data_IF_538663055566
#
_entry.id   IF_538663055566
#
_cell.length_a   1.000
_cell.length_b   1.000
_cell.length_c   1.000
_cell.angle_alpha   90.00
_cell.angle_beta   90.00
_cell.angle_gamma   90.00
#
_symmetry.space_group_name_H-M   'P 1'
#
loop_
_entity.id
_entity.type
_entity.pdbx_description
1 polymer ?
#
# COMPACT_ATOMS: atom_id res chain seq x y z
N UNK A 1 17.02 27.23 -23.62
CA UNK A 1 16.84 27.51 -22.28
C UNK A 1 15.94 28.14 -21.40
N UNK A 2 15.45 29.64 -22.01
CA UNK A 2 14.66 30.97 -21.65
C UNK A 2 13.18 30.27 -20.86
N UNK A 3 12.54 28.98 -22.26
CA UNK A 3 11.59 28.54 -21.92
C UNK A 3 11.23 27.60 -20.02
N UNK A 4 12.47 27.23 -20.30
CA UNK A 4 12.50 26.39 -18.81
C UNK A 4 12.55 27.22 -17.33
N UNK A 5 13.25 28.36 -17.49
CA UNK A 5 13.29 29.47 -16.13
C UNK A 5 11.76 29.71 -16.16
N UNK A 6 11.55 30.45 -17.27
CA UNK A 6 10.07 31.12 -16.94
C UNK A 6 9.06 29.64 -16.38
N UNK A 7 9.28 28.17 -17.09
CA UNK A 7 8.13 27.41 -16.95
C UNK A 7 8.40 26.66 -14.99
N UNK A 8 10.00 26.81 -14.80
CA UNK A 8 10.28 26.91 -13.37
C UNK A 8 9.41 27.89 -12.55
N UNK A 9 9.71 29.09 -12.76
CA UNK A 9 9.11 30.61 -12.14
C UNK A 9 7.84 30.06 -11.67
N UNK A 10 7.12 29.89 -12.84
CA UNK A 10 5.90 29.93 -12.70
C UNK A 10 5.13 29.08 -12.05
N UNK A 11 5.65 27.38 -12.17
CA UNK A 11 5.61 26.48 -11.03
C UNK A 11 5.70 26.73 -9.60
N UNK A 12 6.96 27.13 -9.49
CA UNK A 12 6.84 27.83 -7.77
C UNK A 12 6.46 28.61 -7.48
N UNK A 13 5.96 29.85 -8.16
CA UNK A 13 5.04 31.24 -7.66
C UNK A 13 3.66 30.46 -7.64
N UNK A 14 3.39 29.47 -8.31
CA UNK A 14 1.90 28.95 -8.01
C UNK A 14 1.90 28.40 -6.83
N UNK A 15 2.92 27.32 -6.73
CA UNK A 15 3.06 26.37 -5.40
C UNK A 15 3.01 27.43 -3.93
N UNK A 16 3.56 28.82 -3.81
CA UNK A 16 3.72 29.45 -3.31
C UNK A 16 2.47 30.02 -2.46
N UNK A 17 1.31 29.96 -3.64
CA UNK A 17 0.03 30.64 -3.30
C UNK A 17 -1.10 29.65 -2.96
N UNK A 18 -0.19 28.39 -2.66
CA UNK A 18 -0.88 27.04 -2.88
C UNK A 18 -1.68 27.03 -0.97
N UNK A 19 -2.82 26.73 -1.29
CA UNK A 19 -3.21 26.06 0.49
C UNK A 19 -2.68 25.12 1.12
N UNK A 20 -2.73 25.42 2.25
CA UNK A 20 -1.84 23.87 3.02
C UNK A 20 -2.34 22.96 2.61
N UNK A 21 -3.62 22.46 1.84
CA UNK A 21 -3.67 21.02 1.67
C UNK A 21 -2.51 20.37 0.54
N UNK A 22 -1.83 21.69 -0.29
CA UNK A 22 -1.46 21.03 -1.31
C UNK A 22 0.29 20.88 -1.06
N UNK A 23 0.87 21.74 0.67
CA UNK A 23 1.69 21.15 1.05
C UNK A 23 1.36 19.82 1.65
N UNK A 24 0.41 19.74 2.18
CA UNK A 24 0.29 18.09 3.03
C UNK A 24 0.80 16.75 1.47
N UNK A 25 0.06 17.13 0.43
CA UNK A 25 0.14 16.33 -0.18
C UNK A 25 1.71 16.38 -0.67
N UNK A 26 2.66 17.51 -1.04
CA UNK A 26 4.05 17.29 -1.41
C UNK A 26 4.61 16.74 -0.30
N UNK A 27 4.51 17.03 1.33
CA UNK A 27 4.98 16.24 2.01
C UNK A 27 5.03 14.64 2.24
N UNK A 28 3.43 14.39 1.96
CA UNK A 28 3.28 12.92 2.15
C UNK A 28 3.78 12.41 0.74
N UNK A 29 4.25 12.89 -0.09
CA UNK A 29 4.39 12.63 -1.51
C UNK A 29 6.16 12.06 -1.45
N UNK A 30 6.96 13.07 -0.83
CA UNK A 30 8.25 13.19 -0.22
C UNK A 30 8.10 12.06 0.45
N UNK A 31 7.57 11.94 1.77
CA UNK A 31 7.82 11.05 2.69
C UNK A 31 7.49 9.73 2.00
N UNK A 32 6.79 9.43 0.86
CA UNK A 32 6.89 8.02 0.20
C UNK A 32 8.27 8.01 -0.39
N UNK A 33 8.29 8.72 -1.15
CA UNK A 33 9.78 8.63 -1.91
C UNK A 33 10.87 8.59 -1.07
N UNK A 34 10.96 9.10 -0.02
CA UNK A 34 11.85 8.76 1.10
C UNK A 34 12.09 7.48 1.30
N UNK A 35 10.75 6.96 2.09
CA UNK A 35 10.67 5.32 2.28
C UNK A 35 11.48 3.93 1.23
N UNK A 36 10.70 4.94 0.44
CA UNK A 36 11.19 3.94 -0.68
C UNK A 36 12.87 3.99 -1.26
N UNK A 37 12.95 5.25 -1.09
CA UNK A 37 14.43 5.40 -1.48
C UNK A 37 15.77 4.88 -0.12
N UNK A 38 15.00 4.54 1.03
CA UNK A 38 15.48 4.28 2.41
C UNK A 38 15.49 2.70 2.22
N UNK A 39 14.62 2.18 1.27
CA UNK A 39 14.24 0.32 0.78
C UNK A 39 15.40 -0.02 -0.16
N UNK A 40 15.42 0.79 -1.35
CA UNK A 40 16.23 0.74 -2.36
C UNK A 40 17.48 0.70 -1.87
N UNK A 41 18.62 1.81 -1.12
CA UNK A 41 19.38 2.01 -0.59
C UNK A 41 20.09 0.95 0.65
N UNK A 42 19.05 0.63 1.26
CA UNK A 42 19.45 -0.74 2.16
C UNK A 42 19.40 -2.35 1.15
N UNK A 43 18.78 -2.33 0.28
CA UNK A 43 18.71 -3.43 -1.07
C UNK A 43 20.20 -3.21 -1.45
N UNK A 44 21.01 -1.97 -2.19
CA UNK A 44 22.10 -1.61 -2.56
C UNK A 44 23.16 -2.44 -1.90
N UNK A 45 23.08 -1.70 -0.42
CA UNK A 45 23.68 -2.06 0.70
C UNK A 45 24.13 -3.62 0.88
N UNK A 46 23.06 -4.74 0.83
CA UNK A 46 23.03 -6.30 0.98
C UNK A 46 23.83 -6.76 -0.13
N UNK A 47 23.63 -6.43 -1.43
CA UNK A 47 24.28 -6.54 -2.39
C UNK A 47 25.78 -6.62 -2.64
N UNK A 48 26.46 -5.64 -1.94
CA UNK A 48 27.75 -5.25 -1.81
C UNK A 48 28.63 -5.93 -0.71
N UNK A 49 27.79 -6.79 0.38
CA UNK A 49 28.13 -7.45 1.43
C UNK A 49 29.22 -8.72 0.80
N UNK A 50 30.38 -8.40 1.21
CA UNK A 50 31.91 -9.49 0.50
C UNK A 50 31.93 -10.34 1.45
N UNK A 51 31.43 -11.58 1.56
CA UNK A 51 31.60 -12.23 2.36
C UNK A 51 31.65 -13.93 1.37
N UNK A 52 32.89 -14.70 0.79
CA UNK A 52 32.99 -15.81 0.04
C UNK A 52 31.74 -16.78 0.42
N UNK A 53 31.05 -17.72 -0.30
CA UNK A 53 30.47 -18.65 -0.19
C UNK A 53 31.20 -19.88 1.01
N UNK A 54 30.64 -20.37 2.46
CA UNK A 54 31.47 -21.67 2.52
C UNK A 54 33.02 -21.24 3.38
N UNK A 55 32.68 -20.89 4.77
CA UNK A 55 33.95 -20.89 5.47
C UNK A 55 34.34 -19.57 6.03
N UNK A 56 33.72 -18.42 6.33
CA UNK A 56 33.95 -17.38 7.39
C UNK A 56 33.30 -17.21 8.44
N UNK A 57 33.74 -16.91 9.43
CA UNK A 57 33.57 -16.14 10.72
C UNK A 57 32.10 -15.77 10.45
N UNK A 58 31.18 -15.88 11.30
CA UNK A 58 30.07 -15.33 11.51
C UNK A 58 29.88 -13.65 11.97
N UNK A 59 30.10 -13.51 11.06
CA UNK A 59 29.92 -11.93 10.70
C UNK A 59 28.72 -11.26 11.09
N UNK A 60 27.62 -11.72 11.31
CA UNK A 60 26.35 -11.16 11.49
C UNK A 60 25.83 -12.25 12.56
N UNK A 61 24.68 -11.64 13.32
CA UNK A 61 23.54 -12.13 14.19
C UNK A 61 22.70 -13.74 13.06
N UNK A 62 22.69 -12.67 12.02
CA UNK A 62 21.68 -13.24 11.07
C UNK A 62 22.08 -13.99 9.51
N UNK A 63 22.03 -15.66 9.96
CA UNK A 63 22.57 -16.08 8.80
C UNK A 63 22.47 -16.21 7.11
N UNK A 64 21.34 -15.49 7.19
CA UNK A 64 20.81 -14.88 5.97
C UNK A 64 21.72 -13.56 5.20
N UNK A 65 22.29 -13.05 6.21
CA UNK A 65 23.33 -11.84 5.55
C UNK A 65 24.91 -12.77 5.46
N UNK A 66 25.03 -13.76 6.52
CA UNK A 66 25.89 -14.62 6.29
C UNK A 66 26.82 -15.62 5.04
N UNK A 67 25.17 -15.85 4.87
CA UNK A 67 25.37 -16.95 4.05
C UNK A 67 25.16 -15.78 2.18
N UNK A 68 25.66 -15.86 1.13
CA UNK A 68 26.00 -15.07 0.01
C UNK A 68 24.63 -15.99 -1.10
N UNK A 69 24.11 -17.22 -1.01
CA UNK A 69 23.32 -17.66 -1.24
C UNK A 69 21.51 -17.12 -1.01
N UNK A 70 21.36 -16.68 0.22
CA UNK A 70 20.19 -16.23 0.51
C UNK A 70 19.96 -14.37 1.00
N UNK A 71 21.31 -13.64 0.42
CA UNK A 71 20.75 -12.44 0.40
C UNK A 71 19.96 -11.60 -0.55
N UNK A 72 20.28 -12.38 -2.05
CA UNK A 72 18.97 -12.38 -3.26
C UNK A 72 17.16 -12.12 -2.60
N UNK A 73 17.05 -13.24 -1.67
CA UNK A 73 15.83 -13.19 -0.81
C UNK A 73 15.91 -11.80 0.10
N UNK A 74 17.00 -11.47 0.93
CA UNK A 74 17.00 -10.21 1.42
C UNK A 74 16.62 -9.40 0.70
N UNK A 75 17.19 -8.80 -0.25
CA UNK A 75 16.97 -8.14 -1.27
C UNK A 75 15.52 -7.88 -2.22
N UNK A 76 15.42 -8.95 -2.06
CA UNK A 76 13.90 -9.09 -2.80
C UNK A 76 12.57 -8.85 -2.03
N UNK A 77 12.80 -9.17 -0.65
CA UNK A 77 11.80 -8.14 0.16
C UNK A 77 12.00 -7.16 0.83
N UNK A 78 13.19 -6.09 0.61
CA UNK A 78 13.13 -5.28 0.85
C UNK A 78 12.89 -3.84 -0.23
N UNK A 79 12.80 -4.97 -2.00
CA UNK A 79 12.57 -4.42 -3.21
C UNK A 79 10.77 -4.05 -3.02
N UNK A 80 10.81 -5.50 -2.37
CA UNK A 80 8.88 -5.88 -2.50
C UNK A 80 8.14 -4.59 -1.38
N UNK A 81 9.24 -4.11 -0.67
CA UNK A 81 8.71 -3.17 0.17
C UNK A 81 8.23 -1.73 -0.44
N UNK A 82 8.77 -1.62 -1.70
CA UNK A 82 8.56 -0.78 -2.66
C UNK A 82 7.25 -0.22 -3.22
N UNK A 83 6.68 -1.38 -3.02
CA UNK A 83 5.10 -2.27 -3.83
C UNK A 83 3.68 -1.22 -3.12
N UNK A 84 4.08 -1.44 -1.94
CA UNK A 84 2.80 -0.89 -0.80
C UNK A 84 3.46 0.84 -0.74
N UNK A 85 4.33 1.18 -0.86
CA UNK A 85 4.76 2.65 -0.46
C UNK A 85 4.49 3.70 -2.11
N UNK A 86 4.61 2.68 -3.21
CA UNK A 86 3.80 3.09 -4.41
C UNK A 86 2.34 3.23 -4.30
N UNK A 87 1.54 2.43 -3.52
CA UNK A 87 0.05 2.62 -3.53
C UNK A 87 -0.33 3.61 -2.61
N UNK A 88 0.98 3.76 -1.32
CA UNK A 88 0.17 4.96 -0.48
C UNK A 88 0.85 6.47 -1.25
N UNK A 89 1.71 6.40 -2.31
CA UNK A 89 2.05 7.73 -2.89
C UNK A 89 1.12 8.04 -3.88
N UNK A 90 0.10 6.83 -4.56
CA UNK A 90 -0.48 6.84 -5.08
C UNK A 90 -2.16 7.41 -4.10
N UNK A 91 -2.03 7.11 -3.45
CA UNK A 91 -3.32 8.10 -2.70
C UNK A 91 -3.09 9.28 -2.14
N UNK A 92 -1.46 9.61 -2.14
CA UNK A 92 -1.26 10.71 -1.73
C UNK A 92 -1.74 11.80 -2.84
N UNK A 93 -1.35 11.31 -4.13
CA UNK A 93 -1.25 12.18 -5.34
C UNK A 93 -2.43 12.78 -5.77
N UNK A 94 -3.43 11.91 -4.89
CA UNK A 94 -5.21 12.88 -5.12
C UNK A 94 -5.53 13.58 -3.96
N UNK A 95 -4.73 13.74 -3.13
CA UNK A 95 -4.95 14.93 -2.12
C UNK A 95 -4.55 16.23 -3.00
N UNK A 96 -6.30 16.77 -3.06
CA UNK A 96 -6.31 18.09 -3.75
C UNK A 96 -6.28 17.96 -5.19
N UNK A 97 -6.15 16.73 -5.77
CA UNK A 97 -6.28 16.40 -7.37
C UNK A 97 -7.59 17.91 -7.98
N UNK A 98 -8.49 17.59 -7.40
CA UNK A 98 -9.35 18.52 -7.90
C UNK A 98 -9.15 20.19 -7.92
N UNK A 99 -9.01 20.69 -7.04
CA UNK A 99 -8.03 21.76 -7.12
C UNK A 99 -7.26 22.39 -8.29
N UNK A 100 -6.06 20.95 -8.27
CA UNK A 100 -5.03 20.77 -9.25
C UNK A 100 -5.80 20.94 -10.75
N UNK A 101 -7.05 20.34 -10.97
CA UNK A 101 -7.20 20.20 -12.09
C UNK A 101 -8.22 21.48 -12.54
N UNK A 102 -8.76 22.07 -11.32
CA UNK A 102 -8.99 23.90 -11.74
C UNK A 102 -8.34 24.48 -11.92
N UNK A 103 -6.97 24.37 -10.93
CA UNK A 103 -5.97 25.27 -11.80
C UNK A 103 -4.94 24.71 -13.00
N UNK A 104 -5.02 24.21 -13.22
CA UNK A 104 -4.50 23.82 -14.59
C UNK A 104 -5.27 23.71 -16.02
N UNK A 105 -6.37 23.91 -15.28
CA UNK A 105 -8.07 24.21 -16.50
C UNK A 105 -7.70 25.83 -16.13
N UNK A 106 -7.47 26.73 -15.46
CA UNK A 106 -7.49 28.00 -15.71
C UNK A 106 -6.21 28.67 -16.35
N UNK A 107 -5.15 27.79 -16.00
CA UNK A 107 -4.24 28.24 -17.15
C UNK A 107 -4.21 27.71 -18.50
N UNK A 108 -5.14 26.56 -19.03
CA UNK A 108 -4.93 26.35 -20.47
C UNK A 108 -6.44 27.29 -20.62
N UNK A 109 -7.34 27.91 -19.80
CA UNK A 109 -7.98 28.87 -20.24
C UNK A 109 -7.84 30.48 -20.28
N UNK A 110 -6.59 30.55 -19.93
CA UNK A 110 -5.63 31.51 -20.21
C UNK A 110 -4.62 31.55 -21.42
N UNK A 111 -4.68 30.52 -22.16
CA UNK A 111 -4.10 30.12 -23.06
C UNK A 111 -2.50 29.02 -23.12
N UNK A 112 -2.54 28.80 -21.78
CA UNK A 112 -1.29 27.72 -21.42
C UNK A 112 -1.36 26.63 -22.64
N UNK A 113 -0.24 25.93 -23.20
CA UNK A 113 -0.29 24.53 -23.98
C UNK A 113 -0.56 23.19 -22.92
N UNK A 114 -0.95 22.62 -23.60
CA UNK A 114 -0.88 21.13 -22.82
C UNK A 114 0.56 20.91 -22.78
N UNK A 115 1.13 21.18 -23.39
CA UNK A 115 2.97 21.11 -23.24
C UNK A 115 2.95 21.32 -22.13
N UNK A 116 2.73 22.93 -21.87
CA UNK A 116 3.57 23.43 -21.01
C UNK A 116 2.72 22.61 -19.01
N UNK A 117 1.33 22.78 -19.09
CA UNK A 117 0.64 22.33 -18.45
C UNK A 117 1.16 20.83 -17.88
N UNK A 118 1.83 19.96 -18.58
CA UNK A 118 2.43 18.63 -18.38
C UNK A 118 3.21 18.96 -17.77
N UNK A 119 4.09 19.82 -18.37
CA UNK A 119 5.94 20.17 -17.53
C UNK A 119 5.68 20.76 -16.04
N UNK A 120 4.28 22.19 -15.97
CA UNK A 120 4.80 22.70 -14.76
C UNK A 120 4.16 21.37 -13.85
N UNK A 121 3.10 20.15 -14.20
CA UNK A 121 3.13 19.18 -12.97
C UNK A 121 4.05 18.13 -12.69
N UNK A 122 4.85 17.71 -13.89
CA UNK A 122 6.01 16.97 -13.96
C UNK A 122 6.96 17.52 -13.03
N UNK A 123 7.15 18.78 -13.35
CA UNK A 123 8.58 19.58 -12.46
C UNK A 123 7.39 19.62 -10.42
N UNK A 124 6.71 19.97 -10.86
CA UNK A 124 5.58 19.81 -9.29
C UNK A 124 6.43 18.45 -8.48
N UNK A 125 5.79 17.39 -9.29
CA UNK A 125 6.17 15.94 -8.76
C UNK A 125 7.57 15.52 -8.54
N UNK A 126 8.54 15.94 -9.51
CA UNK A 126 9.86 15.91 -9.60
C UNK A 126 10.29 16.91 -8.31
N UNK A 127 10.16 17.78 -8.44
CA UNK A 127 10.65 18.65 -6.81
C UNK A 127 9.99 17.73 -5.51
N UNK A 128 8.55 17.49 -5.46
CA UNK A 128 8.46 16.61 -4.24
C UNK A 128 9.15 14.77 -4.51
N UNK A 129 9.44 14.49 -5.42
CA UNK A 129 10.64 13.11 -5.33
C UNK A 129 11.49 13.56 -5.19
N UNK A 130 12.35 14.66 -5.71
CA UNK A 130 13.67 14.99 -5.13
C UNK A 130 14.05 15.07 -4.10
N UNK A 131 13.04 15.80 -3.16
CA UNK A 131 13.16 16.15 -1.61
C UNK A 131 13.06 14.92 -0.96
N UNK A 132 11.80 14.23 -1.65
CA UNK A 132 11.97 12.40 -0.60
C UNK A 132 12.93 11.81 -1.24
N UNK A 133 13.76 11.54 -2.13
CA UNK A 133 14.78 11.15 -2.37
C UNK A 133 16.16 11.71 -1.49
N UNK A 134 16.39 12.97 -1.49
CA UNK A 134 17.49 13.50 -0.74
C UNK A 134 17.24 13.43 0.74
N UNK A 135 15.85 13.36 1.38
CA UNK A 135 15.50 12.72 2.91
C UNK A 135 15.47 11.36 3.06
N UNK A 136 15.31 10.36 2.07
CA UNK A 136 15.47 9.07 2.14
C UNK A 136 17.03 8.58 2.35
N UNK A 137 17.95 9.28 1.41
CA UNK A 137 19.38 9.19 1.93
C UNK A 137 19.56 9.69 2.92
N UNK A 138 19.58 10.70 3.41
CA UNK A 138 19.52 11.82 4.61
C UNK A 138 19.08 10.06 5.92
N UNK A 139 18.17 9.54 5.77
CA UNK A 139 17.26 8.93 6.69
C UNK A 139 18.07 7.62 6.86
N UNK A 140 18.02 7.25 5.67
CA UNK A 140 18.69 5.97 5.54
C UNK A 140 20.70 6.38 6.34
N UNK A 141 20.98 7.05 5.77
CA UNK A 141 22.57 7.66 6.37
C UNK A 141 22.25 7.69 8.31
N UNK A 142 21.34 8.80 8.57
CA UNK A 142 21.36 8.85 9.94
C UNK A 142 20.92 7.22 10.87
N UNK A 143 20.13 6.88 10.58
CA UNK A 143 19.57 5.37 10.98
C UNK A 143 21.10 4.52 10.88
N UNK A 144 21.19 4.04 9.60
CA UNK A 144 22.40 3.57 9.87
C UNK A 144 23.95 4.25 10.59
N UNK A 145 23.93 5.36 10.85
CA UNK A 145 25.17 5.92 11.70
C UNK A 145 24.74 5.00 13.42
N UNK A 146 23.27 5.84 13.42
CA UNK A 146 22.56 5.62 15.16
C UNK A 146 22.65 3.95 15.21
N UNK A 147 22.17 2.78 13.90
CA UNK A 147 22.20 1.68 14.34
C UNK A 147 23.92 1.12 14.43
N UNK A 148 24.75 1.50 14.11
CA UNK A 148 26.17 1.38 14.27
C UNK A 148 26.54 1.69 15.47
N UNK A 149 26.22 2.96 16.30
CA UNK A 149 26.56 3.53 17.62
C UNK A 149 25.94 2.63 18.78
N UNK A 150 24.93 1.87 18.11
CA UNK A 150 23.63 1.08 19.06
C UNK A 150 24.26 -0.54 19.47
N UNK A 151 25.25 -0.91 18.24
CA UNK A 151 25.93 -2.16 17.54
C UNK A 151 27.07 -2.67 18.62
N UNK A 152 27.60 -1.12 18.84
CA UNK A 152 29.39 -0.55 19.00
C UNK A 152 30.03 -2.01 18.85
N UNK A 153 30.87 -2.27 19.16
CA UNK A 153 32.38 -3.47 18.90
C UNK A 153 31.53 -5.05 19.17
N UNK A 154 30.40 -5.27 19.17
CA UNK A 154 29.80 -6.89 19.03
C UNK A 154 30.84 -7.41 17.80
N UNK A 155 31.08 -8.84 18.49
CA UNK A 155 31.74 -9.84 17.88
C UNK A 155 30.82 -10.52 16.19
N UNK A 156 29.63 -10.11 16.73
CA UNK A 156 28.51 -10.45 15.30
C UNK A 156 27.52 -9.19 15.73
N UNK A 157 27.17 -8.86 14.94
CA UNK A 157 27.13 -7.45 14.07
C UNK A 157 25.46 -7.73 13.77
N UNK A 158 24.26 -7.44 14.53
CA UNK A 158 22.68 -7.30 13.42
C UNK A 158 22.33 -6.73 12.39
N UNK A 159 23.26 -6.31 11.92
CA UNK A 159 23.09 -5.41 11.13
C UNK A 159 24.25 -5.01 9.98
N UNK A 160 23.89 -5.09 9.00
CA UNK A 160 25.79 -4.41 8.02
C UNK A 160 25.76 -3.10 8.26
N UNK A 161 26.10 -2.61 9.13
CA UNK A 161 26.65 -1.28 9.11
C UNK A 161 27.63 -0.73 9.02
N UNK A 162 29.21 -2.15 9.14
CA UNK A 162 30.67 -1.95 8.53
C UNK A 162 30.74 -2.09 6.98
N UNK A 163 29.26 -2.37 6.16
CA UNK A 163 29.66 -2.53 4.64
C UNK A 163 29.87 -1.29 4.01
N UNK A 164 30.57 -0.79 3.30
CA UNK A 164 30.71 0.73 3.21
C UNK A 164 29.26 0.66 1.89
N UNK A 165 28.91 2.18 2.05
CA UNK A 165 27.75 2.86 1.49
C UNK A 165 27.97 2.13 -0.05
N UNK A 166 27.47 2.14 -1.27
CA UNK A 166 28.14 1.55 -2.08
C UNK A 166 27.44 3.04 -3.08
N UNK A 167 28.39 4.08 -3.15
CA UNK A 167 28.01 5.15 -3.74
C UNK A 167 27.27 5.30 -5.14
N UNK A 168 27.88 5.07 -5.86
CA UNK A 168 27.31 4.38 -7.22
C UNK A 168 25.97 4.24 -7.01
N UNK A 169 25.41 2.73 -6.93
CA UNK A 169 23.66 2.52 -6.79
C UNK A 169 22.63 3.27 -5.73
N UNK A 170 23.41 3.93 -4.88
CA UNK A 170 23.12 5.38 -4.17
C UNK A 170 22.83 6.25 -5.13
N UNK A 171 23.27 6.55 -5.75
CA UNK A 171 23.45 8.00 -6.46
C UNK A 171 22.37 7.89 -7.49
N UNK A 172 22.60 6.48 -8.56
CA UNK A 172 21.51 6.26 -9.28
C UNK A 172 20.28 6.33 -8.60
N UNK A 173 20.07 5.51 -7.68
CA UNK A 173 18.51 5.40 -7.02
C UNK A 173 18.23 6.62 -6.58
N UNK A 174 18.81 7.91 -5.92
CA UNK A 174 18.30 9.43 -5.87
C UNK A 174 18.38 9.45 -6.81
N UNK A 175 18.95 9.86 -8.34
CA UNK A 175 18.13 10.47 -9.47
C UNK A 175 17.59 9.68 -9.97
N UNK A 176 16.99 8.65 -10.45
CA UNK A 176 16.26 7.57 -10.34
C UNK A 176 14.59 7.80 -10.29
N UNK A 177 14.57 8.17 -8.52
CA UNK A 177 12.93 8.86 -7.94
C UNK A 177 12.65 9.58 -8.51
N UNK A 178 13.02 11.22 -8.63
CA UNK A 178 12.26 12.13 -9.20
C UNK A 178 12.38 11.66 -10.32
N UNK A 179 13.03 10.89 -11.17
CA UNK A 179 12.68 10.73 -13.07
C UNK A 179 11.47 9.56 -12.77
N UNK A 180 11.06 9.19 -12.26
CA UNK A 180 10.11 7.91 -11.90
C UNK A 180 8.84 8.74 -11.64
N UNK A 181 9.13 9.70 -10.35
CA UNK A 181 8.24 10.65 -10.00
C UNK A 181 7.22 11.48 -11.22
N UNK A 182 8.74 12.12 -12.57
CA UNK A 182 8.40 13.37 -12.98
C UNK A 182 7.64 12.24 -14.41
N UNK A 183 7.75 11.10 -14.51
CA UNK A 183 7.39 10.17 -15.65
C UNK A 183 5.88 9.95 -15.61
N UNK A 184 5.58 9.27 -13.89
CA UNK A 184 4.47 9.57 -13.89
C UNK A 184 3.31 10.72 -13.77
N UNK A 185 3.74 11.54 -13.47
CA UNK A 185 3.14 12.90 -13.07
C UNK A 185 2.48 13.09 -14.97
N UNK A 186 3.69 13.03 -15.79
CA UNK A 186 3.57 13.22 -17.29
C UNK A 186 2.39 12.20 -17.82
N UNK A 187 3.07 10.81 -16.83
CA UNK A 187 1.58 9.77 -17.88
C UNK A 187 0.21 10.02 -17.45
N UNK A 188 0.13 10.04 -16.19
CA UNK A 188 -1.32 10.33 -15.41
C UNK A 188 -2.44 11.69 -16.11
N UNK A 189 -1.34 12.88 -16.78
CA UNK A 189 -2.23 13.71 -17.19
C UNK A 189 -1.71 13.47 -19.14
N UNK A 190 -1.33 12.56 -19.45
CA UNK A 190 -1.73 12.22 -21.02
C UNK A 190 -3.46 12.04 -20.84
N UNK A 191 -4.33 11.61 -20.03
CA UNK A 191 -5.43 11.40 -20.50
C UNK A 191 -6.23 12.44 -19.98
N UNK A 192 -5.90 13.20 -19.25
CA UNK A 192 -6.49 14.73 -18.61
C UNK A 192 -6.57 16.16 -19.84
N UNK A 193 -5.39 16.22 -20.82
CA UNK A 193 -5.21 16.65 -21.71
C UNK A 193 -6.20 17.08 -22.49
N UNK A 194 -7.14 15.91 -23.25
CA UNK A 194 -7.73 15.67 -23.87
C UNK A 194 -9.45 16.61 -24.21
N UNK A 195 -9.82 16.81 -22.92
CA UNK A 195 -10.49 17.89 -22.46
C UNK A 195 -10.84 18.53 -20.73
N UNK A 196 -10.63 20.08 -21.22
CA UNK A 196 -11.05 20.66 -20.42
C UNK A 196 -12.26 21.17 -19.66
N UNK A 197 -13.04 20.83 -20.69
CA UNK A 197 -14.66 21.43 -20.53
C UNK A 197 -15.50 19.88 -19.89
N UNK A 198 -14.92 19.16 -20.32
CA UNK A 198 -15.38 17.46 -19.51
C UNK A 198 -14.97 17.17 -17.77
N UNK A 199 -13.61 17.93 -17.41
CA UNK A 199 -13.86 17.66 -16.22
C UNK A 199 -14.91 18.79 -14.92
N UNK A 200 -15.04 19.58 -16.12
CA UNK A 200 -16.57 20.60 -15.49
C UNK A 200 -17.61 20.07 -15.18
N UNK A 201 -17.94 19.29 -16.49
CA UNK A 201 -18.92 18.90 -16.61
C UNK A 201 -18.90 17.40 -16.48
N UNK A 202 -18.22 17.08 -15.10
CA UNK A 202 -18.67 15.38 -14.70
C UNK A 202 -19.86 15.34 -14.29
N UNK A 203 -20.88 14.59 -15.60
CA UNK A 203 -21.47 13.60 -15.22
C UNK A 203 -21.07 12.54 -15.19
N UNK A 204 -21.51 11.77 -13.75
CA UNK A 204 -20.86 10.65 -12.90
C UNK A 204 -20.79 9.86 -14.46
N UNK A 205 -19.83 9.14 -14.86
CA UNK A 205 -19.87 7.96 -15.62
C UNK A 205 -20.08 6.90 -15.40
N UNK A 206 -21.30 6.53 -15.49
CA UNK A 206 -22.02 5.16 -15.33
C UNK A 206 -20.81 4.55 -15.95
N UNK A 207 -20.32 4.03 -14.86
CA UNK A 207 -19.22 2.42 -15.35
C UNK A 207 -20.50 1.60 -15.86
N UNK A 208 -20.41 1.01 -17.33
CA UNK A 208 -21.28 0.39 -17.64
C UNK A 208 -21.26 -1.21 -17.93
N UNK A 209 -20.02 -1.71 -17.37
CA UNK A 209 -19.83 -2.83 -16.94
C UNK A 209 -20.13 -3.16 -15.16
N UNK A 210 -21.45 -3.47 -15.34
CA UNK A 210 -22.50 -3.83 -14.16
C UNK A 210 -21.31 -3.80 -12.81
N UNK A 211 -21.55 -3.44 -12.27
CA UNK A 211 -20.99 -3.70 -10.96
C UNK A 211 -20.45 -4.60 -9.86
N UNK A 212 -21.95 -5.31 -10.03
CA UNK A 212 -22.18 -6.70 -9.47
C UNK A 212 -22.08 -7.32 -10.25
N UNK A 213 -22.02 -7.77 -11.08
CA UNK A 213 -22.16 -9.08 -11.81
C UNK A 213 -21.29 -9.72 -11.50
N UNK A 214 -21.94 -10.65 -10.29
CA UNK A 214 -21.89 -11.65 -10.14
C UNK A 214 -20.83 -12.26 -8.94
N UNK A 215 -19.62 -11.22 -8.44
CA UNK A 215 -18.56 -11.51 -7.82
C UNK A 215 -17.51 -12.49 -8.58
N UNK A 216 -17.99 -13.25 -9.74
CA UNK A 216 -18.15 -14.60 -10.10
C UNK A 216 -17.52 -16.00 -9.30
N UNK A 217 -17.51 -16.97 -10.06
CA UNK A 217 -16.07 -17.02 -10.89
C UNK A 217 -15.21 -17.25 -9.90
N UNK A 218 -14.41 -15.98 -8.92
CA UNK A 218 -13.18 -16.29 -8.73
C UNK A 218 -12.68 -15.59 -7.56
N UNK A 219 -13.08 -14.89 -6.88
CA UNK A 219 -12.98 -15.72 -5.04
C UNK A 219 -13.36 -17.36 -5.88
N UNK A 220 -14.08 -17.44 -6.45
CA UNK A 220 -14.82 -18.99 -6.84
C UNK A 220 -13.60 -19.72 -7.47
N UNK A 221 -12.49 -20.54 -7.18
CA UNK A 221 -13.43 -21.73 -5.97
C UNK A 221 -12.10 -21.47 -5.17
N UNK A 222 -11.78 -20.31 -4.13
CA UNK A 222 -10.84 -19.96 -3.48
C UNK A 222 -9.51 -20.63 -4.51
N UNK A 223 -8.77 -20.05 -5.31
CA UNK A 223 -9.91 -20.54 -7.05
C UNK A 223 -9.90 -21.00 -7.77
N UNK A 224 -10.22 -22.20 -7.12
CA UNK A 224 -10.76 -23.56 -7.43
C UNK A 224 -9.89 -24.57 -6.31
N UNK A 225 -8.86 -24.23 -5.45
CA UNK A 225 -7.64 -24.47 -5.47
C UNK A 225 -6.72 -23.63 -4.92
N UNK A 226 -6.25 -24.45 -3.63
CA UNK A 226 -4.58 -24.76 -3.70
C UNK A 226 -4.59 -25.87 -4.48
N UNK A 227 -4.91 -25.59 -6.23
CA UNK A 227 -5.39 -26.73 -6.90
C UNK A 227 -5.51 -27.91 -6.28
N UNK A 228 -7.14 -28.24 -5.94
CA UNK A 228 -6.99 -29.34 -4.78
C UNK A 228 -5.68 -29.97 -4.19
N UNK A 229 -5.90 -29.23 -2.72
CA UNK A 229 -4.55 -29.39 -2.15
C UNK A 229 -3.33 -30.26 -2.89
N UNK A 230 -3.23 -29.35 -3.66
CA UNK A 230 -1.54 -29.96 -4.86
C UNK A 230 -1.90 -31.15 -4.55
N UNK A 231 -2.63 -31.73 -6.08
CA UNK A 231 -2.94 -32.94 -6.24
C UNK A 231 -2.53 -34.32 -5.01
N UNK A 232 -3.26 -33.89 -3.76
CA UNK A 232 -2.81 -35.28 -2.98
C UNK A 232 -1.95 -35.94 -2.52
N UNK A 233 -0.66 -35.30 -2.28
CA UNK A 233 0.85 -35.60 -1.92
C UNK A 233 1.12 -36.78 -3.16
N UNK A 234 1.14 -36.76 -4.46
CA UNK A 234 1.15 -37.64 -5.39
C UNK A 234 2.35 -37.36 -5.49
N UNK A 235 3.16 -38.79 -5.80
CA UNK A 235 4.87 -38.63 -6.77
C UNK A 235 4.97 -38.25 -7.98
N UNK A 236 5.63 -37.17 -8.14
CA UNK A 236 6.03 -37.03 -9.57
C UNK A 236 7.39 -35.81 -9.47
N UNK A 237 8.09 -36.42 -9.46
CA UNK A 237 9.54 -36.86 -8.74
C UNK A 237 10.24 -34.97 -9.77
N UNK A 238 9.64 -33.89 -10.25
CA UNK A 238 9.96 -32.95 -10.84
C UNK A 238 9.17 -32.21 -10.74
N UNK A 239 7.95 -31.55 -10.18
CA UNK A 239 6.83 -30.40 -10.19
C UNK A 239 7.65 -29.59 -9.10
N UNK A 240 8.07 -27.94 -9.30
CA UNK A 240 8.84 -27.24 -8.52
C UNK A 240 7.43 -26.96 -7.69
N UNK A 241 7.25 -26.96 -6.47
CA UNK A 241 6.23 -26.44 -5.79
C UNK A 241 5.93 -24.56 -5.68
N UNK A 242 7.29 -23.84 -5.80
CA UNK A 242 7.70 -22.57 -5.56
C UNK A 242 6.49 -22.22 -6.53
N UNK A 243 6.79 -22.15 -7.82
CA UNK A 243 6.05 -21.27 -9.01
C UNK A 243 4.66 -21.15 -9.06
N UNK A 244 4.18 -22.74 -8.08
CA UNK A 244 2.86 -22.99 -8.13
C UNK A 244 1.93 -22.18 -7.17
N UNK A 245 2.94 -21.93 -5.21
CA UNK A 245 2.32 -21.07 -4.79
C UNK A 245 2.27 -19.81 -4.97
N UNK A 246 3.04 -19.29 -5.82
CA UNK A 246 3.27 -17.86 -6.73
C UNK A 246 2.10 -17.78 -7.90
N UNK A 247 1.77 -18.75 -8.22
CA UNK A 247 0.17 -18.97 -9.05
C UNK A 247 -0.91 -18.55 -8.13
N UNK A 248 -1.15 -19.34 -7.30
CA UNK A 248 -2.29 -19.45 -6.07
C UNK A 248 -2.28 -18.11 -5.34
N UNK A 249 -0.65 -17.40 -5.03
CA UNK A 249 -1.10 -15.95 -4.95
C UNK A 249 -1.36 -15.09 -6.08
N UNK A 250 -1.11 -15.19 -6.76
CA UNK A 250 -1.07 -14.07 -8.18
C UNK A 250 -2.73 -14.16 -8.55
N UNK A 251 -3.53 -15.03 -8.66
CA UNK A 251 -4.48 -15.60 -8.97
C UNK A 251 -5.56 -14.73 -7.66
N UNK A 252 -5.06 -15.13 -6.76
CA UNK A 252 -6.02 -14.81 -5.14
C UNK A 252 -5.70 -13.39 -5.46
N UNK A 253 -4.61 -12.71 -5.60
CA UNK A 253 -4.37 -11.11 -5.99
C UNK A 253 -5.20 -10.19 -7.08
N UNK A 254 -5.11 -11.03 -8.04
CA UNK A 254 -5.89 -10.80 -9.00
C UNK A 254 -7.59 -10.47 -9.50
N UNK A 255 -7.69 -11.81 -8.65
CA UNK A 255 -9.24 -11.96 -8.37
C UNK A 255 -9.69 -11.14 -6.69
N UNK A 256 -8.86 -10.89 -5.93
CA UNK A 256 -9.00 -9.65 -4.91
C UNK A 256 -9.34 -8.69 -5.34
N UNK A 257 -8.76 -7.99 -6.55
CA UNK A 257 -8.61 -6.62 -7.03
C UNK A 257 -9.93 -6.44 -7.83
N UNK A 258 -10.66 -7.46 -8.45
CA UNK A 258 -11.68 -7.55 -9.49
C UNK A 258 -12.56 -7.64 -8.47
N UNK A 259 -13.00 -8.37 -7.39
CA UNK A 259 -13.85 -8.45 -6.21
C UNK A 259 -14.57 -7.10 -5.34
N UNK A 260 -13.13 -6.18 -5.19
CA UNK A 260 -13.05 -4.91 -4.48
C UNK A 260 -14.93 -4.45 -4.76
N UNK A 261 -14.95 -3.92 -5.92
CA UNK A 261 -15.78 -3.00 -6.51
C UNK A 261 -17.31 -3.86 -6.11
N UNK A 262 -17.40 -5.18 -6.14
CA UNK A 262 -18.73 -5.87 -6.08
C UNK A 262 -18.88 -6.00 -4.47
N UNK A 263 -18.03 -6.11 -3.86
CA UNK A 263 -18.10 -6.08 -2.43
C UNK A 263 -18.36 -4.83 -1.95
N UNK A 264 -18.15 -3.40 -2.60
CA UNK A 264 -18.62 -2.70 -1.68
C UNK A 264 -19.87 -2.20 -2.25
N UNK A 265 -20.63 -2.55 -3.15
CA UNK A 265 -21.58 -2.63 -3.91
C UNK A 265 -23.00 -3.49 -3.14
N UNK A 266 -22.40 -4.74 -2.92
CA UNK A 266 -23.05 -5.65 -2.10
C UNK A 266 -23.20 -4.69 -0.17
N UNK A 267 -22.18 -5.02 0.09
CA UNK A 267 -22.31 -4.22 1.58
C UNK A 267 -22.95 -2.96 1.61
N UNK A 268 -23.01 -2.03 0.18
CA UNK A 268 -23.77 -0.58 0.21
C UNK A 268 -25.31 -1.13 0.05
N UNK A 269 -25.61 -1.97 -0.93
CA UNK A 269 -26.90 -2.55 -0.88
C UNK A 269 -27.78 -3.11 0.37
N UNK A 270 -26.67 -3.62 1.32
CA UNK A 270 -26.91 -4.38 2.54
C UNK A 270 -27.21 -3.27 3.28
N UNK A 271 -26.07 -2.13 3.75
CA UNK A 271 -26.52 -1.60 4.56
C UNK A 271 -27.64 -0.33 3.99
N UNK A 272 -28.27 -0.18 2.74
CA UNK A 272 -29.38 0.68 2.72
C UNK A 272 -30.63 0.71 2.61
N UNK A 273 -30.78 -1.66 2.97
CA UNK A 273 -32.15 -2.14 3.14
C UNK A 273 -32.06 -1.58 5.16
N UNK A 274 -31.32 -0.69 5.79
CA UNK A 274 -31.25 -0.50 7.09
C UNK A 274 -32.16 0.81 7.53
N UNK A 275 -33.00 0.77 8.49
CA UNK A 275 -33.85 1.99 8.83
C UNK A 275 -33.15 2.93 9.37
N UNK A 276 -31.18 2.84 10.03
CA UNK A 276 -30.83 3.42 10.74
C UNK A 276 -29.86 4.44 9.84
N UNK A 277 -30.03 5.96 10.22
CA UNK A 277 -29.87 6.94 8.88
C UNK A 277 -27.99 6.84 8.36
N UNK A 278 -27.16 6.23 9.36
CA UNK A 278 -25.94 6.27 9.78
C UNK A 278 -25.61 5.26 8.12
N UNK A 279 -26.69 4.15 8.23
CA UNK A 279 -26.25 3.19 7.26
C UNK A 279 -26.75 3.35 5.97
N UNK A 280 -27.98 4.30 5.84
CA UNK A 280 -28.64 4.05 4.78
C UNK A 280 -27.71 5.75 4.03
N UNK A 281 -27.24 6.35 4.88
CA UNK A 281 -26.25 7.60 4.14
C UNK A 281 -24.95 6.46 3.43
N UNK A 282 -24.27 5.69 4.68
CA UNK A 282 -23.00 5.16 3.76
C UNK A 282 -23.21 4.11 2.58
N UNK A 283 -24.24 3.88 3.05
CA UNK A 283 -25.21 2.42 1.62
C UNK A 283 -25.43 3.02 0.49
N UNK A 284 -26.19 4.41 0.69
CA UNK A 284 -26.24 5.20 -0.49
C UNK A 284 -25.09 5.72 -1.53
N UNK A 285 -24.25 5.90 -0.48
CA UNK A 285 -22.47 6.55 -1.03
C UNK A 285 -21.75 4.98 -1.77
N UNK A 286 -21.77 4.25 -1.13
CA UNK A 286 -21.35 3.25 -1.39
C UNK A 286 -21.96 2.70 -2.78
N UNK A 287 -23.26 2.69 -2.89
CA UNK A 287 -24.05 2.44 -3.97
C UNK A 287 -23.79 3.27 -5.16
N UNK A 288 -23.52 4.61 -4.78
CA UNK A 288 -23.28 5.91 -6.16
C UNK A 288 -21.97 5.68 -6.37
N UNK A 289 -20.88 5.53 -5.89
CA UNK A 289 -19.47 5.40 -6.12
C UNK A 289 -19.08 4.18 -5.61
N UNK A 290 -19.24 3.07 -5.98
CA UNK A 290 -18.13 1.42 -5.21
C UNK A 290 -16.93 1.96 -6.08
N UNK A 291 -16.26 1.93 -6.87
CA UNK A 291 -15.00 2.36 -7.27
C UNK A 291 -14.02 2.73 -6.64
N UNK A 292 -14.56 4.18 -6.11
CA UNK A 292 -13.88 5.28 -5.38
C UNK A 292 -13.32 4.28 -3.90
N UNK A 293 -15.02 3.41 -3.17
CA UNK A 293 -14.08 2.94 -1.87
C UNK A 293 -13.52 1.55 -2.42
N UNK A 294 -13.86 0.33 -3.51
CA UNK A 294 -12.98 -0.57 -3.74
C UNK A 294 -11.47 -0.10 -3.66
N UNK A 295 -11.08 0.82 -4.57
CA UNK A 295 -9.55 0.99 -4.56
C UNK A 295 -8.71 1.07 -3.26
N UNK A 296 -9.22 1.80 -2.45
CA UNK A 296 -8.66 1.83 -1.40
C UNK A 296 -8.75 1.37 -0.41
N UNK A 297 -9.40 -0.01 -0.25
CA UNK A 297 -9.91 -1.27 0.91
C UNK A 297 -8.69 -2.43 -0.33
N UNK A 298 -8.92 -2.57 -1.63
CA UNK A 298 -8.32 -3.38 -2.45
C UNK A 298 -6.74 -3.72 -1.85
N UNK A 299 -6.36 -2.55 -1.50
CA UNK A 299 -4.92 -2.41 -0.81
C UNK A 299 -5.09 -2.93 0.65
N UNK A 300 -5.77 -2.61 1.37
CA UNK A 300 -5.87 -3.49 2.61
C UNK A 300 -5.97 -5.04 2.45
N UNK A 301 -7.35 -5.28 1.80
CA UNK A 301 -7.41 -7.02 1.51
C UNK A 301 -5.97 -7.52 0.57
N UNK A 302 -5.09 -6.90 -0.10
CA UNK A 302 -4.01 -7.68 -0.60
C UNK A 302 -3.29 -8.29 0.65
N UNK A 303 -3.15 -6.95 1.47
CA UNK A 303 -2.23 -6.82 3.02
C UNK A 303 -2.51 -7.90 3.66
N UNK A 304 -4.11 -8.27 3.70
CA UNK A 304 -4.63 -9.49 4.65
C UNK A 304 -4.14 -11.12 3.77
N UNK A 305 -4.31 -10.87 2.61
CA UNK A 305 -4.08 -12.21 1.67
C UNK A 305 -2.34 -12.51 2.22
N UNK A 306 -1.40 -11.63 1.96
CA UNK A 306 -0.01 -11.61 2.22
C UNK A 306 0.65 -12.38 3.59
N UNK A 307 -0.34 -11.50 4.66
CA UNK A 307 -0.51 -11.02 5.78
C UNK A 307 -0.82 -12.61 6.15
N UNK A 308 -1.98 -13.13 6.30
CA UNK A 308 -2.64 -14.41 7.03
C UNK A 308 -1.65 -15.33 6.10
N UNK A 309 -1.25 -15.18 5.02
CA UNK A 309 -0.79 -16.81 4.36
C UNK A 309 1.00 -16.73 5.00
N UNK A 310 1.51 -15.47 5.23
CA UNK A 310 3.10 -15.37 6.28
C UNK A 310 2.92 -15.81 7.33
N UNK A 311 1.46 -15.53 8.26
CA UNK A 311 1.84 -16.45 9.33
C UNK A 311 1.07 -17.35 9.52
N UNK A 312 0.20 -18.12 8.73
CA UNK A 312 -0.02 -19.79 8.38
C UNK A 312 1.05 -20.03 8.17
N UNK A 313 1.94 -20.01 7.20
CA UNK A 313 2.92 -20.52 6.58
C UNK A 313 3.82 -20.34 8.28
N UNK A 314 4.15 -19.96 8.43
CA UNK A 314 5.87 -19.28 9.49
C UNK A 314 5.44 -20.43 10.56
N UNK A 315 3.96 -20.30 11.01
CA UNK A 315 3.27 -21.65 12.35
C UNK A 315 3.64 -22.65 11.70
N UNK A 316 3.20 -23.39 10.53
CA UNK A 316 3.01 -24.36 9.60
C UNK A 316 4.80 -25.00 10.05
N UNK A 317 5.30 -24.39 8.99
CA UNK A 317 6.92 -24.84 8.61
C UNK A 317 8.01 -24.75 9.90
N UNK A 318 7.68 -24.03 11.25
CA UNK A 318 8.36 -23.71 12.36
C UNK A 318 8.00 -25.04 13.26
N UNK A 319 6.92 -24.94 13.53
CA UNK A 319 6.07 -26.48 14.14
C UNK A 319 6.43 -28.09 13.34
N UNK A 320 6.71 -27.83 11.70
CA UNK A 320 7.50 -29.01 11.26
C UNK A 320 8.81 -29.19 11.80
N UNK A 321 9.65 -28.60 11.62
CA UNK A 321 11.04 -28.16 11.88
C UNK A 321 11.15 -29.09 13.14
N UNK A 322 10.39 -27.97 14.48
CA UNK A 322 10.34 -28.94 15.65
C UNK A 322 10.66 -30.19 15.53
N UNK A 323 9.18 -30.57 15.18
CA UNK A 323 9.01 -32.07 15.13
C UNK A 323 9.78 -33.15 14.09
N UNK A 324 10.74 -32.63 13.33
CA UNK A 324 11.18 -33.41 12.72
C UNK A 324 12.74 -33.98 13.49
N UNK A 325 13.16 -34.81 13.92
CA UNK A 325 14.25 -35.33 14.32
C UNK A 325 15.95 -34.65 13.75
N UNK A 326 15.62 -34.71 12.39
CA UNK A 326 16.93 -34.78 11.73
C UNK A 326 17.00 -33.86 11.68
N UNK A 327 16.59 -32.18 12.19
CA UNK A 327 16.94 -30.83 12.30
C UNK A 327 17.09 -30.39 13.81
N UNK A 328 17.90 -30.01 13.91
CA UNK A 328 18.95 -29.56 15.23
C UNK A 328 18.34 -28.87 15.86
N UNK A 329 18.45 -27.57 16.89
CA UNK A 329 17.82 -26.43 17.52
C UNK A 329 18.42 -25.36 17.15
N UNK A 330 19.91 -25.61 16.36
CA UNK A 330 20.67 -24.71 15.64
C UNK A 330 20.02 -24.53 14.46
N UNK A 331 19.42 -25.55 13.19
CA UNK A 331 18.70 -25.15 11.69
C UNK A 331 17.30 -24.62 12.23
N UNK A 332 16.62 -24.92 13.59
CA UNK A 332 15.24 -24.76 13.40
C UNK A 332 15.62 -22.97 13.62
N UNK A 333 16.52 -22.62 14.41
CA UNK A 333 16.44 -20.79 14.93
C UNK A 333 17.38 -20.12 13.23
N UNK A 334 18.01 -20.61 12.81
CA UNK A 334 18.24 -20.19 11.15
C UNK A 334 17.09 -20.03 10.28
N UNK A 335 16.01 -21.09 9.95
CA UNK A 335 14.52 -20.84 9.87
C UNK A 335 13.52 -19.69 10.18
N UNK A 336 13.70 -19.76 11.34
CA UNK A 336 12.68 -18.97 12.21
C UNK A 336 13.69 -17.61 12.00
N UNK A 337 14.82 -17.37 12.14
CA UNK A 337 15.39 -15.79 11.45
C UNK A 337 14.67 -15.36 10.31
N UNK A 338 14.89 -16.23 9.57
CA UNK A 338 14.33 -15.86 8.07
C UNK A 338 12.78 -15.64 7.82
N UNK A 339 12.51 -16.65 8.67
CA UNK A 339 10.30 -15.94 8.86
C UNK A 339 10.42 -14.79 9.52
N UNK A 340 11.31 -14.65 10.70
CA UNK A 340 10.87 -13.07 11.72
C UNK A 340 11.67 -12.22 10.52
N UNK A 341 12.61 -12.57 10.28
CA UNK A 341 13.00 -11.04 9.02
C UNK A 341 11.67 -10.81 7.99
N UNK A 342 11.44 -11.74 7.34
CA UNK A 342 10.03 -11.30 6.33
C UNK A 342 8.47 -10.97 6.79
N UNK A 343 8.28 -11.19 8.20
CA UNK A 343 7.17 -11.10 9.35
C UNK A 343 7.33 -9.57 9.54
N UNK A 344 8.89 -8.77 9.41
CA UNK A 344 9.03 -7.46 9.94
C UNK A 344 9.08 -6.86 8.70
N UNK A 345 9.42 -7.54 7.42
CA UNK A 345 9.12 -6.48 6.37
C UNK A 345 7.57 -6.41 5.91
N UNK A 346 6.50 -7.63 6.00
CA UNK A 346 5.50 -7.45 5.77
C UNK A 346 4.85 -6.64 7.30
N UNK A 347 5.21 -6.54 8.20
CA UNK A 347 4.43 -5.43 8.94
C UNK A 347 4.90 -4.05 8.83
N UNK A 348 6.21 -3.54 8.22
CA UNK A 348 6.55 -2.55 7.76
C UNK A 348 5.14 -2.40 6.52
N UNK A 349 5.55 -3.19 5.31
CA UNK A 349 4.28 -2.72 4.68
C UNK A 349 2.96 -3.16 4.84
N UNK A 350 2.45 -3.32 5.77
CA UNK A 350 1.33 -3.53 6.66
C UNK A 350 0.92 -1.98 6.97
N UNK A 351 1.59 -1.73 8.15
CA UNK A 351 2.28 0.14 8.51
C UNK A 351 1.55 1.14 7.72
N UNK A 352 2.96 0.80 6.19
CA UNK A 352 2.25 1.92 4.90
C UNK A 352 0.79 1.86 4.64
N UNK A 353 0.24 0.68 4.23
CA UNK A 353 -0.82 0.39 3.86
C UNK A 353 -2.00 1.13 4.68
N UNK A 354 -2.12 1.08 5.81
CA UNK A 354 -2.39 1.63 6.48
C UNK A 354 -2.78 2.50 6.93
N UNK A 355 -1.38 3.59 6.78
CA UNK A 355 -1.01 4.54 6.57
C UNK A 355 -1.83 5.23 5.39
N UNK A 356 -1.33 4.76 4.18
CA UNK A 356 -2.05 4.93 2.41
C UNK A 356 -4.14 5.04 2.45
N UNK A 357 -4.49 3.92 3.57
CA UNK A 357 -5.99 4.21 3.57
C UNK A 357 -6.31 5.30 4.44
N UNK A 358 -5.53 5.74 5.42
CA UNK A 358 -5.68 6.70 6.58
C UNK A 358 -5.84 8.24 5.33
N UNK A 359 -4.94 8.36 4.69
CA UNK A 359 -4.84 9.26 3.76
C UNK A 359 -6.17 9.08 2.42
N UNK A 360 -6.78 8.18 2.23
CA UNK A 360 -7.41 7.64 1.36
C UNK A 360 -8.84 8.20 2.01
N UNK A 361 -9.20 8.21 3.49
CA UNK A 361 -10.13 8.69 4.11
C UNK A 361 -10.08 10.31 4.40
N UNK A 362 -8.72 10.53 4.46
CA UNK A 362 -8.94 12.28 4.60
C UNK A 362 -9.05 12.78 3.04
N UNK A 363 -8.63 12.41 2.26
CA UNK A 363 -9.04 13.17 0.62
C UNK A 363 -10.64 12.54 0.67
N UNK A 364 -10.79 11.02 0.53
CA UNK A 364 -12.56 11.24 0.69
C UNK A 364 -13.47 12.30 1.62
N UNK A 365 -13.07 12.62 2.85
CA UNK A 365 -13.18 13.48 3.27
C UNK A 365 -13.58 14.95 2.57
N UNK A 366 -12.61 15.33 2.18
CA UNK A 366 -11.96 16.49 1.72
C UNK A 366 -12.81 17.25 0.30
N UNK A 367 -13.19 15.65 -0.35
CA UNK A 367 -13.93 16.18 -1.57
C UNK A 367 -15.27 16.18 -1.49
N UNK A 368 -15.80 15.54 -0.30
CA UNK A 368 -17.20 15.34 -0.24
C UNK A 368 -17.33 16.40 0.99
N UNK A 369 -16.48 17.69 1.34
CA UNK A 369 -17.01 18.59 2.40
C UNK A 369 -18.21 19.58 1.77
N UNK A 370 -18.28 19.81 0.85
CA UNK A 370 -19.57 20.18 0.32
C UNK A 370 -21.10 19.81 0.62
N UNK A 371 -20.96 18.13 0.46
CA UNK A 371 -21.67 17.85 0.62
C UNK A 371 -22.23 17.24 2.31
N UNK A 372 -21.58 16.98 3.29
CA UNK A 372 -21.35 17.21 4.20
C UNK A 372 -21.62 18.33 5.26
N UNK A 373 -21.43 19.35 4.63
CA UNK A 373 -21.81 20.97 5.06
C UNK A 373 -23.19 21.19 4.59
N UNK A 374 -23.74 20.48 3.48
CA UNK A 374 -25.27 21.13 3.55
C UNK A 374 -26.07 19.28 4.04
N UNK A 375 -25.70 18.40 4.47
CA UNK A 375 -26.11 17.63 5.25
C UNK A 375 -26.66 18.33 6.97
N UNK A 376 -25.04 18.80 7.29
CA UNK A 376 -25.22 19.35 8.19
C UNK A 376 -26.35 20.91 8.51
N UNK A 377 -26.37 21.67 7.38
CA UNK A 377 -27.09 22.57 7.42
C UNK A 377 -28.74 22.09 7.11
N UNK A 378 -28.76 21.02 6.68
CA UNK A 378 -30.30 20.33 6.64
C UNK A 378 -30.54 19.44 7.98
N UNK A 379 -30.37 19.80 9.43
CA UNK A 379 -30.34 19.67 10.53
C UNK A 379 -30.16 17.91 10.72
N UNK A 380 -28.79 17.40 9.78
CA UNK A 380 -28.35 15.97 10.08
C UNK A 380 -27.01 16.13 11.67
N UNK A 381 -27.48 15.44 12.16
CA UNK A 381 -26.81 15.30 13.64
C UNK A 381 -25.37 14.86 13.26
N UNK A 382 -24.49 15.84 13.82
CA UNK A 382 -23.07 15.36 13.67
C UNK A 382 -22.30 14.06 13.79
N UNK A 383 -23.45 13.36 15.08
CA UNK A 383 -23.21 12.14 15.19
C UNK A 383 -23.53 11.08 14.25
N UNK A 384 -24.42 10.68 13.49
CA UNK A 384 -24.95 10.40 12.67
C UNK A 384 -23.92 10.77 11.36
N UNK A 385 -23.38 11.73 10.72
CA UNK A 385 -22.51 12.04 9.83
C UNK A 385 -21.54 11.26 10.16
N UNK A 386 -20.62 11.44 11.62
CA UNK A 386 -19.72 10.76 11.96
C UNK A 386 -19.65 9.05 11.59
N UNK A 387 -20.48 8.31 12.05
CA UNK A 387 -20.92 7.21 11.84
C UNK A 387 -21.28 6.81 10.51
N UNK A 388 -21.91 7.36 10.14
CA UNK A 388 -22.31 7.03 8.41
C UNK A 388 -20.42 6.80 7.66
N UNK A 389 -19.53 7.93 7.82
CA UNK A 389 -18.10 7.84 7.62
C UNK A 389 -17.18 6.83 8.11
N UNK A 390 -17.32 6.29 9.51
CA UNK A 390 -16.79 5.13 9.68
C UNK A 390 -17.67 3.91 8.78
N UNK A 391 -18.83 3.67 8.77
CA UNK A 391 -19.94 2.49 8.20
C UNK A 391 -19.25 2.63 6.94
N UNK A 392 -18.77 3.79 5.92
CA UNK A 392 -18.73 3.64 4.39
C UNK A 392 -17.28 3.07 4.51
N UNK A 393 -16.28 3.09 5.39
CA UNK A 393 -15.12 2.45 5.55
C UNK A 393 -15.39 0.90 6.18
N UNK A 394 -15.68 1.05 6.73
CA UNK A 394 -15.63 -0.07 8.29
C UNK A 394 -16.13 -1.51 6.84
N UNK A 395 -18.02 -1.35 6.41
CA UNK A 395 -18.90 -2.18 5.71
C UNK A 395 -18.16 -2.95 4.60
N UNK A 396 -17.33 -2.45 3.54
CA UNK A 396 -16.86 -3.17 2.33
C UNK A 396 -15.43 -3.48 3.12
N UNK A 397 -14.62 -2.65 3.97
CA UNK A 397 -13.33 -3.55 4.49
C UNK A 397 -13.23 -4.41 5.25
N UNK A 398 -14.74 -4.97 6.37
CA UNK A 398 -14.60 -6.20 6.85
C UNK A 398 -14.50 -7.51 6.45
N UNK A 399 -15.44 -7.18 5.20
CA UNK A 399 -15.33 -8.54 4.38
C UNK A 399 -14.39 -8.74 3.62
N UNK A 400 -13.87 -7.98 2.86
CA UNK A 400 -12.66 -7.57 2.29
C UNK A 400 -11.45 -8.50 2.61
N UNK A 401 -11.07 -7.79 4.07
CA UNK A 401 -9.80 -8.43 5.00
C UNK A 401 -10.44 -9.52 5.60
N UNK A 402 -11.42 -10.08 5.31
CA UNK A 402 -11.49 -11.73 5.64
C UNK A 402 -11.37 -12.38 4.66
N UNK A 403 -12.09 -12.18 3.42
CA UNK A 403 -11.99 -12.77 1.98
C UNK A 403 -10.37 -12.75 1.97
N UNK A 404 -9.63 -11.92 1.69
CA UNK A 404 -8.37 -11.68 1.89
C UNK A 404 -7.83 -12.89 2.66
N UNK A 405 -7.98 -13.20 3.67
CA UNK A 405 -7.39 -13.33 4.95
C UNK A 405 -7.69 -15.42 4.72
N UNK A 406 -9.12 -15.36 4.34
CA UNK A 406 -9.48 -17.01 3.58
C UNK A 406 -8.64 -17.34 2.25
N UNK A 407 -8.16 -15.97 1.48
CA UNK A 407 -7.18 -16.78 0.10
C UNK A 407 -6.14 -16.63 0.80
N UNK A 408 -5.32 -15.90 2.03
CA UNK A 408 -3.92 -16.46 2.42
C UNK A 408 -3.98 -18.03 3.09
N UNK A 409 -5.15 -18.17 3.89
CA UNK A 409 -5.47 -19.76 4.35
C UNK A 409 -4.94 -20.60 3.13
N UNK A 410 -5.50 -20.53 1.55
CA UNK A 410 -5.51 -21.39 0.96
C UNK A 410 -4.46 -21.47 -0.01
N UNK A 411 -3.19 -20.61 0.33
CA UNK A 411 -2.05 -20.66 -0.09
C UNK A 411 -1.12 -21.80 0.83
N UNK A 412 -1.52 -21.52 2.01
CA UNK A 412 -0.96 -22.41 3.43
C UNK A 412 -1.79 -24.14 2.97
N UNK A 413 -2.53 -24.19 2.76
CA UNK A 413 -3.41 -25.64 2.88
C UNK A 413 -2.61 -26.61 2.30
N UNK A 414 -2.15 -26.54 0.93
CA UNK A 414 -1.26 -27.73 0.38
C UNK A 414 -0.43 -28.26 1.35
N UNK A 415 0.72 -27.50 1.86
CA UNK A 415 1.69 -27.85 2.62
C UNK A 415 1.48 -28.40 3.67
N UNK A 416 -0.01 -27.98 4.73
CA UNK A 416 -1.05 -29.14 5.55
C UNK A 416 -1.11 -30.46 5.31
N UNK A 417 -1.22 -30.39 4.25
CA UNK A 417 -1.67 -31.22 3.89
C UNK A 417 -0.97 -32.41 3.35
N UNK A 418 0.71 -32.10 2.81
CA UNK A 418 1.91 -33.02 2.90
C UNK A 418 2.36 -33.07 4.30
N UNK A 419 2.02 -32.59 5.50
CA UNK A 419 2.71 -32.86 6.29
C UNK A 419 2.04 -33.58 7.57
N UNK A 420 1.11 -34.57 6.78
CA UNK A 420 -0.53 -35.42 7.36
C UNK A 420 -0.85 -34.84 8.52
N UNK A 421 -1.11 -33.41 8.65
CA UNK A 421 -1.85 -32.75 9.50
C UNK A 421 -3.19 -32.53 9.78
N UNK A 422 -3.89 -32.59 10.67
CA UNK A 422 -5.04 -33.11 10.72
C UNK A 422 -6.22 -31.81 11.08
N UNK A 423 -5.11 -30.32 11.09
CA UNK A 423 -5.94 -28.98 11.63
C UNK A 423 -4.98 -27.92 10.80
N UNK A 424 -5.89 -26.69 10.30
CA UNK A 424 -5.31 -25.56 9.58
C UNK A 424 -5.09 -24.34 10.89
N UNK A 425 -4.06 -23.91 11.33
CA UNK A 425 -3.38 -22.98 12.50
C UNK A 425 -4.37 -21.92 12.51
N UNK A 426 -5.78 -21.89 12.75
CA UNK A 426 -6.31 -20.70 12.28
C UNK A 426 -6.63 -19.83 13.65
N UNK A 427 -5.92 -19.80 15.11
CA UNK A 427 -5.76 -18.84 15.84
C UNK A 427 -4.87 -17.68 15.54
N UNK A 428 -3.60 -17.72 15.25
CA UNK A 428 -2.92 -16.68 14.88
C UNK A 428 -3.20 -15.65 13.50
N UNK A 429 -3.79 -16.48 12.35
CA UNK A 429 -4.31 -15.93 10.99
C UNK A 429 -5.48 -15.12 11.70
N UNK A 430 -6.37 -15.71 12.65
CA UNK A 430 -7.44 -14.93 13.25
C UNK A 430 -7.08 -13.43 13.88
N UNK A 431 -5.90 -13.74 15.16
CA UNK A 431 -5.79 -12.35 15.30
C UNK A 431 -4.37 -11.07 14.49
N UNK A 432 -3.93 -11.87 13.77
CA UNK A 432 -3.83 -10.87 12.47
C UNK A 432 -5.24 -10.06 11.56
N UNK A 433 -5.95 -11.10 10.76
CA UNK A 433 -6.63 -10.51 10.54
C UNK A 433 -7.81 -9.26 10.98
N UNK A 434 -7.84 -9.78 12.58
CA UNK A 434 -8.67 -8.83 13.37
C UNK A 434 -7.80 -7.99 14.42
N UNK A 435 -6.19 -8.03 14.15
CA UNK A 435 -5.58 -6.88 14.62
C UNK A 435 -5.22 -5.71 12.87
N UNK A 436 -5.26 -6.12 11.90
CA UNK A 436 -5.42 -5.35 10.59
C UNK A 436 -6.45 -4.84 10.48
N UNK A 437 -8.02 -5.10 10.80
CA UNK A 437 -8.82 -4.53 10.89
C UNK A 437 -9.35 -3.58 12.14
N UNK A 438 -8.62 -4.28 13.25
CA UNK A 438 -8.61 -3.41 14.51
C UNK A 438 -7.97 -1.54 14.17
N UNK A 439 -6.55 -2.46 13.72
CA UNK A 439 -5.80 -0.95 13.04
C UNK A 439 -6.18 0.31 12.11
N UNK A 440 -6.92 -0.64 10.68
CA UNK A 440 -7.75 0.14 9.53
C UNK A 440 -8.81 1.08 10.42
N UNK A 441 -9.62 0.81 10.85
CA UNK A 441 -10.72 1.12 11.74
C UNK A 441 -9.78 1.87 12.91
N UNK A 442 -8.94 2.34 13.84
CA UNK A 442 -7.99 2.93 14.29
C UNK A 442 -7.96 4.22 13.31
N UNK A 443 -6.72 3.78 12.30
CA UNK A 443 -6.52 4.86 11.29
C UNK A 443 -7.76 5.68 10.45
N UNK A 444 -8.95 4.85 10.68
CA UNK A 444 -9.96 5.62 10.30
C UNK A 444 -10.45 6.77 11.01
N UNK A 445 -10.80 6.42 12.68
CA UNK A 445 -11.00 7.27 13.14
C UNK A 445 -10.52 8.51 13.51
N UNK A 446 -8.61 7.97 13.72
CA UNK A 446 -8.18 9.18 14.10
C UNK A 446 -8.26 10.12 12.77
N UNK A 447 -8.70 10.07 11.97
CA UNK A 447 -8.45 10.91 10.80
C UNK A 447 -9.64 11.77 10.92
N UNK A 448 -10.76 11.51 11.70
CA UNK A 448 -12.30 12.05 11.42
C UNK A 448 -12.49 13.11 12.50
N UNK A 449 -11.62 13.95 13.90
CA UNK A 449 -11.59 14.71 13.83
C UNK A 449 -11.25 15.88 12.70
N UNK A 450 -10.48 15.62 11.71
CA UNK A 450 -10.43 16.90 10.87
C UNK A 450 -11.87 17.10 10.31
N UNK A 451 -12.88 15.97 10.10
CA UNK A 451 -14.34 16.26 9.64
C UNK A 451 -14.93 17.40 10.42
N UNK A 452 -14.90 17.95 11.74
CA UNK A 452 -15.10 19.01 12.95
C UNK A 452 -14.67 20.41 12.00
N UNK A 453 -13.39 20.17 11.40
CA UNK A 453 -13.25 21.24 10.44
C UNK A 453 -13.40 21.33 9.00
N UNK A 454 -14.38 20.48 8.86
CA UNK A 454 -15.02 20.62 7.00
C UNK A 454 -16.35 20.72 7.04
N UNK A 455 -17.34 20.35 8.38
CA UNK A 455 -18.37 20.96 8.56
C UNK A 455 -18.85 21.82 8.25
N UNK A 456 -17.83 23.11 8.69
CA UNK A 456 -18.72 24.05 9.10
C UNK A 456 -18.97 25.17 8.04
N UNK A 457 -20.58 25.59 8.20
CA UNK A 457 -21.36 26.07 7.32
C UNK A 457 -21.00 27.32 6.85
N UNK A 458 -19.34 27.43 7.29
CA UNK A 458 -18.52 28.81 6.59
C UNK A 458 -18.68 28.09 5.02
N UNK A 459 -18.07 27.19 4.87
CA UNK A 459 -17.96 26.15 3.59
C UNK A 459 -18.50 26.36 2.70
N UNK A 460 -19.93 26.74 2.86
CA UNK A 460 -21.29 27.18 1.69
C UNK A 460 -21.09 28.45 0.93
N UNK A 461 -20.21 29.04 2.04
CA UNK A 461 -20.57 31.08 1.24
C UNK A 461 -19.02 31.11 0.50
N UNK A 462 -18.27 30.13 0.07
CA UNK A 462 -17.44 30.63 -0.63
C UNK A 462 -17.49 30.26 -2.45
N UNK A 463 -18.33 30.34 -2.87
CA UNK A 463 -17.65 31.34 -4.38
C UNK A 463 -18.05 32.43 -4.97
#
# INVERSE_FOLDING_TARGET
MRGLRGDTLLAWAVLRGSPRSEWWRLALTALGAALGTGFALAAAVVTVINTRFGGGEHRYTNDLLNESGLRPGVVAALLLLIVPVLAFIGQCTRIGALRREHRLAALRLSGATPRQVRRIAALEAGAAGCLGAVAGLAGFLTLRAAVAAVQGDREALTWPTDVPVPWLPAALIVLAVPVLATLEARFALRRAAVDPLGAAARRPRRHRTGPGMWLLGPVALLAGIGLVLLGRAVDLDQVPVLPILVAILALCALGLVYTSAGLALLTGRLAARSGRPALLIAGERLRADPWAAARSHTVVMLASLVGVGWVAMRRVTVEMLRNDTNYSAGDVSFYVGGYDLAGLALLIGVAVVVSGLAVGVVESLMTRRRTLAALAAAGTPRKVLWRATLLETALPLTPAILLGGCCGLTIVAPVVAVGQRRALPLLEPALLTGGLLAASLLATAVSLPLLRRTVQPAQLRYE
#
